data_IF_345186219116
#
_entry.id   IF_345186219116
#
_cell.length_a   1.000
_cell.length_b   1.000
_cell.length_c   1.000
_cell.angle_alpha   90.00
_cell.angle_beta   90.00
_cell.angle_gamma   90.00
#
_symmetry.space_group_name_H-M   'P 1'
#
loop_
_entity.id
_entity.type
_entity.pdbx_description
1 polymer ?
#
# COMPACT_ATOMS: atom_id res chain seq x y z
N UNK A 1 90.32 -10.26 -14.67
CA UNK A 1 89.29 -10.26 -15.49
C UNK A 1 88.00 -11.28 -15.89
N UNK A 2 86.85 -10.61 -15.87
CA UNK A 2 85.28 -11.41 -15.87
C UNK A 2 84.88 -11.30 -14.71
N UNK A 3 84.05 -10.44 -14.05
CA UNK A 3 83.08 -10.03 -14.60
C UNK A 3 82.01 -10.67 -13.44
N UNK A 4 81.36 -9.73 -12.42
CA UNK A 4 79.95 -10.65 -11.73
C UNK A 4 79.22 -10.05 -12.91
N UNK A 5 78.72 -10.83 -13.25
CA UNK A 5 77.49 -11.07 -13.83
C UNK A 5 76.01 -10.32 -13.28
N UNK A 6 75.82 -9.38 -12.93
CA UNK A 6 74.57 -8.98 -13.09
C UNK A 6 73.77 -9.15 -14.22
N UNK A 7 73.06 -10.31 -13.85
CA UNK A 7 71.58 -10.51 -14.61
C UNK A 7 70.44 -11.78 -13.86
N UNK A 8 69.75 -11.48 -12.87
CA UNK A 8 68.55 -12.73 -12.64
C UNK A 8 67.71 -11.73 -11.39
N UNK A 9 66.68 -11.56 -12.16
CA UNK A 9 65.15 -12.04 -11.51
C UNK A 9 65.37 -10.45 -10.76
N UNK A 10 64.79 -8.98 -11.66
CA UNK A 10 63.78 -8.09 -11.38
C UNK A 10 62.38 -8.89 -11.34
N UNK A 11 62.23 -9.42 -10.03
CA UNK A 11 61.23 -10.65 -9.98
C UNK A 11 60.67 -10.02 -8.52
N UNK A 12 60.75 -9.12 -7.74
CA UNK A 12 60.61 -8.17 -6.37
C UNK A 12 60.34 -7.42 -6.66
N UNK A 13 59.83 -6.59 -7.54
CA UNK A 13 58.91 -5.13 -7.88
C UNK A 13 57.31 -5.94 -7.03
N UNK A 14 57.22 -6.16 -6.10
CA UNK A 14 55.90 -6.25 -4.97
C UNK A 14 55.48 -5.14 -5.30
N UNK A 15 54.48 -5.66 -6.45
CA UNK A 15 53.42 -4.48 -6.64
C UNK A 15 52.57 -4.36 -5.03
N UNK A 16 53.06 -3.37 -4.45
CA UNK A 16 52.23 -2.89 -3.02
C UNK A 16 51.08 -2.01 -3.56
N UNK A 17 49.68 -3.22 -4.09
CA UNK A 17 48.48 -2.32 -4.12
C UNK A 17 49.05 -2.16 -2.94
N UNK A 18 48.62 -0.39 -3.07
CA UNK A 18 48.46 0.67 -2.28
C UNK A 18 47.06 0.28 -2.12
N UNK A 19 46.46 -0.25 -1.10
CA UNK A 19 45.42 -0.47 -0.40
C UNK A 19 45.19 0.72 0.44
N UNK A 20 44.58 2.00 -0.23
CA UNK A 20 44.07 3.27 -0.22
C UNK A 20 42.76 2.86 0.64
N UNK A 21 42.62 2.93 2.25
CA UNK A 21 41.68 2.87 2.53
C UNK A 21 40.84 3.71 2.77
N UNK A 22 39.66 3.89 2.39
CA UNK A 22 38.73 5.22 2.96
C UNK A 22 39.18 5.46 4.60
N UNK A 23 39.37 7.60 4.63
CA UNK A 23 39.35 7.49 6.12
C UNK A 23 38.31 7.57 6.79
N UNK A 24 38.13 7.16 7.78
CA UNK A 24 37.27 7.72 8.95
C UNK A 24 36.33 8.50 8.78
N UNK A 25 37.23 9.86 8.81
CA UNK A 25 36.86 11.13 7.89
C UNK A 25 35.96 11.03 6.85
N UNK A 26 35.99 10.63 5.95
CA UNK A 26 35.50 10.28 4.32
C UNK A 26 33.87 9.72 4.56
N UNK A 27 34.19 8.39 5.25
CA UNK A 27 32.73 7.79 5.67
C UNK A 27 31.93 8.67 6.69
N UNK A 28 32.72 9.26 7.56
CA UNK A 28 32.28 10.50 8.95
C UNK A 28 31.08 11.57 8.13
N UNK A 29 31.62 12.04 7.15
CA UNK A 29 31.01 13.23 6.31
C UNK A 29 29.85 12.92 5.58
N UNK A 30 30.23 11.26 5.14
CA UNK A 30 28.92 11.33 4.32
C UNK A 30 27.30 10.56 5.32
N UNK A 31 27.93 10.13 6.69
CA UNK A 31 27.15 9.46 7.33
C UNK A 31 25.78 10.63 7.71
N UNK A 32 26.74 11.89 7.81
CA UNK A 32 25.90 13.20 8.63
C UNK A 32 25.61 13.42 7.31
N UNK A 33 25.62 13.86 6.30
CA UNK A 33 24.70 13.70 5.13
C UNK A 33 23.75 13.64 4.84
N UNK A 34 24.20 11.78 4.79
CA UNK A 34 22.36 10.99 4.64
C UNK A 34 21.77 10.86 5.86
N UNK A 35 22.26 11.61 7.45
CA UNK A 35 21.39 11.57 7.89
C UNK A 35 20.49 12.87 8.32
N UNK A 36 21.03 13.68 7.59
CA UNK A 36 20.02 15.07 6.74
C UNK A 36 19.20 15.29 6.61
N UNK A 37 19.67 14.20 5.58
CA UNK A 37 18.58 14.23 3.87
C UNK A 37 17.59 13.09 4.42
N UNK A 38 17.60 12.07 5.68
CA UNK A 38 16.78 10.95 6.02
C UNK A 38 15.97 11.40 7.07
N UNK A 39 16.34 12.85 7.66
CA UNK A 39 15.56 13.59 8.68
C UNK A 39 14.23 14.23 8.04
N UNK A 40 14.67 14.82 6.59
CA UNK A 40 13.64 15.40 5.68
C UNK A 40 12.50 14.31 5.05
N UNK A 41 13.00 13.48 4.48
CA UNK A 41 12.82 12.20 3.86
C UNK A 41 11.73 11.45 4.42
N UNK A 42 12.06 11.14 5.77
CA UNK A 42 11.52 9.99 6.36
C UNK A 42 9.69 10.49 6.33
N UNK A 43 9.52 11.50 7.48
CA UNK A 43 7.90 12.38 7.34
C UNK A 43 7.35 12.28 6.27
N UNK A 44 8.22 13.23 5.18
CA UNK A 44 7.72 13.57 3.97
C UNK A 44 7.26 12.13 3.03
N UNK A 45 7.68 10.68 3.22
CA UNK A 45 7.50 9.62 3.09
C UNK A 45 6.26 8.77 3.27
N UNK A 46 5.94 8.86 4.96
CA UNK A 46 5.42 8.56 5.91
C UNK A 46 3.83 9.52 5.19
N UNK A 47 3.79 10.36 4.71
CA UNK A 47 2.57 11.12 4.31
C UNK A 47 2.23 10.99 2.85
N UNK A 48 3.45 10.57 2.22
CA UNK A 48 2.96 9.89 0.72
C UNK A 48 2.53 8.45 1.03
N UNK A 49 2.66 7.54 1.69
CA UNK A 49 2.23 6.50 2.08
C UNK A 49 0.82 6.36 2.54
N UNK A 50 0.32 7.03 3.47
CA UNK A 50 -0.37 7.33 3.68
C UNK A 50 -1.38 7.86 2.82
N UNK A 51 -1.30 9.04 2.25
CA UNK A 51 -2.22 8.95 1.02
C UNK A 51 -2.55 8.22 0.34
N UNK A 52 -0.97 7.33 -0.37
CA UNK A 52 -1.50 6.25 -1.50
C UNK A 52 -2.40 5.34 -0.66
N UNK A 53 -2.16 4.54 0.86
CA UNK A 53 -3.32 3.88 1.13
C UNK A 53 -4.72 4.58 1.17
N UNK A 54 -5.06 5.92 1.37
CA UNK A 54 -6.37 6.61 1.00
C UNK A 54 -6.96 6.23 -0.18
N UNK A 55 -6.15 6.46 -1.03
CA UNK A 55 -6.26 6.62 -2.47
C UNK A 55 -6.79 4.89 -2.68
N UNK A 56 -6.09 4.15 -2.63
CA UNK A 56 -6.51 2.63 -2.64
C UNK A 56 -7.57 2.70 -2.08
N UNK A 57 -7.89 2.88 -0.81
CA UNK A 57 -9.11 2.12 0.32
C UNK A 57 -10.42 3.04 -0.80
N UNK A 58 -10.17 4.32 -1.45
CA UNK A 58 -11.27 4.73 -2.47
C UNK A 58 -11.44 4.52 -3.68
N UNK A 59 -10.24 3.95 -4.45
CA UNK A 59 -10.58 3.20 -5.78
C UNK A 59 -11.15 1.99 -5.10
N UNK A 60 -10.92 1.22 -4.04
CA UNK A 60 -11.50 -0.62 -3.74
C UNK A 60 -12.92 -0.11 -3.82
N UNK A 61 -13.35 0.83 -3.26
CA UNK A 61 -14.67 1.59 -3.13
C UNK A 61 -15.73 1.77 -4.21
N UNK A 62 -14.89 2.40 -5.16
CA UNK A 62 -15.27 2.28 -6.57
C UNK A 62 -15.66 0.94 -7.25
N UNK A 63 -14.64 0.40 -7.24
CA UNK A 63 -14.65 -1.43 -7.73
C UNK A 63 -16.10 -1.42 -7.23
N UNK A 64 -15.95 -2.24 -5.85
CA UNK A 64 -16.62 -2.21 -5.19
C UNK A 64 -18.36 -1.94 -5.56
N UNK A 65 -18.69 -0.79 -5.39
CA UNK A 65 -19.68 -0.32 -6.38
C UNK A 65 -20.05 -0.81 -7.70
N UNK A 66 -19.14 -0.89 -8.27
CA UNK A 66 -19.40 -1.37 -9.47
C UNK A 66 -19.90 -2.87 -9.82
N UNK A 67 -18.74 -3.54 -8.83
CA UNK A 67 -19.61 -4.77 -9.03
C UNK A 67 -20.83 -5.15 -7.95
N UNK A 68 -21.36 -4.44 -6.76
CA UNK A 68 -22.36 -4.17 -5.99
C UNK A 68 -23.59 -4.12 -7.21
N UNK A 69 -23.30 -2.97 -7.94
CA UNK A 69 -24.16 -2.61 -9.23
C UNK A 69 -24.63 -3.81 -10.26
N UNK A 70 -23.49 -4.35 -10.74
CA UNK A 70 -23.56 -5.78 -11.81
C UNK A 70 -24.08 -6.82 -11.27
N UNK A 71 -24.05 -7.30 -9.86
CA UNK A 71 -24.19 -8.23 -9.44
C UNK A 71 -26.41 -8.47 -8.95
N UNK A 72 -26.76 -6.98 -8.74
CA UNK A 72 -28.31 -6.92 -8.47
C UNK A 72 -28.72 -6.79 -9.98
N UNK A 73 -27.75 -6.19 -10.88
CA UNK A 73 -28.55 -5.91 -12.43
C UNK A 73 -28.49 -7.36 -12.80
N UNK A 74 -27.53 -8.70 -12.21
CA UNK A 74 -27.74 -9.99 -13.16
C UNK A 74 -28.69 -10.61 -11.66
N UNK A 75 -28.79 -10.25 -10.59
CA UNK A 75 -29.50 -10.75 -9.89
C UNK A 75 -30.94 -10.16 -9.04
N UNK A 76 -32.04 -9.70 -10.01
CA UNK A 76 -33.36 -8.92 -9.92
C UNK A 76 -33.72 -9.37 -8.80
N UNK A 77 -33.53 -10.98 -8.08
CA UNK A 77 -34.32 -11.10 -6.60
C UNK A 77 -33.68 -11.19 -5.81
N UNK A 78 -32.09 -11.23 -5.79
CA UNK A 78 -31.45 -10.94 -4.97
C UNK A 78 -31.44 -9.90 -3.78
N UNK A 79 -31.63 -10.60 -2.41
CA UNK A 79 -31.87 -9.61 -1.56
C UNK A 79 -30.58 -8.94 -0.71
N UNK A 80 -29.86 -9.72 -0.75
CA UNK A 80 -27.93 -9.14 -0.67
C UNK A 80 -27.43 -9.76 -1.14
N UNK A 81 -26.05 -9.25 -1.22
CA UNK A 81 -24.74 -9.86 -1.64
C UNK A 81 -23.97 -10.14 -0.84
N UNK A 82 -22.79 -11.20 -0.37
CA UNK A 82 -21.67 -10.97 -0.28
C UNK A 82 -20.49 -10.98 -0.63
N UNK A 83 -19.09 -10.60 -0.02
CA UNK A 83 -17.77 -10.61 -0.20
C UNK A 83 -17.76 -11.51 -1.66
N UNK A 84 -17.85 -12.71 -1.66
CA UNK A 84 -17.76 -14.04 -2.42
C UNK A 84 -18.66 -13.59 -3.87
N UNK A 85 -19.75 -13.24 -3.42
CA UNK A 85 -21.04 -12.85 -4.87
C UNK A 85 -20.21 -11.59 -5.48
N UNK A 86 -19.52 -10.57 -5.18
CA UNK A 86 -19.10 -9.54 -5.50
C UNK A 86 -18.02 -10.10 -6.25
N UNK A 87 -17.24 -11.20 -5.87
CA UNK A 87 -15.71 -11.48 -6.38
C UNK A 87 -15.94 -12.13 -7.87
N UNK A 88 -17.51 -12.64 -7.86
CA UNK A 88 -17.65 -13.36 -9.39
C UNK A 88 -17.63 -12.24 -10.43
N UNK A 89 -18.06 -11.14 -9.92
CA UNK A 89 -18.11 -9.30 -10.42
C UNK A 89 -17.23 -8.63 -11.00
N UNK A 90 -15.96 -9.38 -10.50
CA UNK A 90 -14.22 -8.88 -10.48
C UNK A 90 -13.93 -7.85 -9.91
N UNK A 91 -14.73 -8.03 -8.47
CA UNK A 91 -14.37 -7.39 -7.07
C UNK A 91 -13.06 -8.04 -6.15
N UNK A 92 -12.23 -7.82 -5.96
CA UNK A 92 -10.80 -8.37 -5.54
C UNK A 92 -10.57 -7.12 -4.34
N UNK A 93 -10.57 -8.16 -2.66
CA UNK A 93 -10.21 -7.36 -2.00
C UNK A 93 -8.58 -6.44 -1.75
N UNK A 94 -8.07 -5.33 -1.55
CA UNK A 94 -6.87 -5.33 -1.70
C UNK A 94 -6.12 -5.53 -0.32
N UNK A 95 -5.21 -6.24 -0.46
CA UNK A 95 -4.74 -6.88 0.87
C UNK A 95 -4.35 -5.56 2.01
N UNK A 96 -4.62 -5.62 3.13
CA UNK A 96 -4.65 -4.75 3.90
C UNK A 96 -5.72 -3.58 4.04
N UNK A 97 -6.92 -3.94 3.31
CA UNK A 97 -8.50 -3.20 3.30
C UNK A 97 -9.45 -4.00 3.59
N UNK A 98 -10.17 -3.38 4.84
CA UNK A 98 -11.19 -4.03 4.99
C UNK A 98 -12.61 -3.34 4.42
N UNK A 99 -13.40 -4.02 3.52
CA UNK A 99 -14.52 -3.43 2.79
C UNK A 99 -15.89 -4.37 3.66
N UNK A 100 -16.57 -3.33 3.82
CA UNK A 100 -17.99 -4.37 4.84
C UNK A 100 -19.38 -3.31 3.58
N UNK A 101 -19.97 -4.65 3.33
CA UNK A 101 -21.08 -4.39 2.62
C UNK A 101 -22.35 -3.97 3.74
N UNK A 102 -22.85 -3.06 3.92
CA UNK A 102 -24.32 -2.52 4.71
C UNK A 102 -25.13 -1.60 4.22
N UNK A 103 -25.96 -3.11 3.10
CA UNK A 103 -26.90 -2.25 2.56
C UNK A 103 -28.12 -3.73 2.69
N UNK A 104 -29.30 -3.52 2.63
CA UNK A 104 -30.56 -4.37 2.14
C UNK A 104 -30.77 -4.27 0.74
N UNK A 105 -30.82 -4.93 0.20
CA UNK A 105 -30.68 -4.95 -1.22
C UNK A 105 -31.94 -3.56 -2.62
N UNK A 106 -30.99 -2.89 -3.62
CA UNK A 106 -31.91 -2.31 -4.15
C UNK A 106 -32.36 -3.67 -4.90
N UNK A 107 -34.26 -3.72 -4.58
CA UNK A 107 -34.89 -4.45 -5.80
C UNK A 107 -35.24 -3.49 -6.77
N UNK A 108 -34.43 -2.66 -7.33
CA UNK A 108 -34.34 -1.97 -8.46
C UNK A 108 -33.16 -0.93 -8.73
N UNK A 109 -32.79 -0.27 -9.86
CA UNK A 109 -31.52 0.21 -10.09
C UNK A 109 -31.44 1.68 -9.33
N UNK A 110 -32.31 1.74 -8.24
CA UNK A 110 -32.45 3.32 -7.82
C UNK A 110 -31.98 3.10 -6.22
N UNK A 111 -31.78 1.92 -5.58
CA UNK A 111 -32.46 1.79 -4.35
C UNK A 111 -30.63 2.35 -4.06
N UNK A 112 -30.83 2.43 -2.14
CA UNK A 112 -29.98 3.38 -1.87
C UNK A 112 -29.02 2.45 -0.95
N UNK A 113 -28.11 2.00 -1.45
CA UNK A 113 -26.72 1.20 -0.84
C UNK A 113 -25.96 1.69 -0.53
N UNK A 114 -25.22 1.57 0.79
CA UNK A 114 -23.87 1.93 1.29
C UNK A 114 -22.87 0.46 1.33
N UNK A 115 -21.62 1.37 0.93
CA UNK A 115 -20.49 0.10 1.43
C UNK A 115 -19.27 1.42 2.62
N UNK A 116 -19.00 0.40 3.07
CA UNK A 116 -17.97 1.06 3.82
C UNK A 116 -16.53 0.25 3.83
N UNK A 117 -15.65 1.35 3.71
CA UNK A 117 -14.28 0.70 3.50
C UNK A 117 -13.29 1.47 4.54
N UNK A 118 -11.81 0.42 4.89
CA UNK A 118 -11.51 0.97 5.95
C UNK A 118 -9.87 1.08 5.99
N UNK A 119 -9.50 1.79 6.00
CA UNK A 119 -7.63 1.67 6.30
C UNK A 119 -6.89 0.71 7.13
N UNK A 120 -7.00 -0.36 7.05
CA UNK A 120 -6.81 -1.36 8.28
C UNK A 120 -5.29 -1.00 8.52
N UNK A 121 -4.79 -0.09 9.67
CA UNK A 121 -3.18 0.06 10.25
C UNK A 121 -3.08 -1.47 11.15
N UNK A 122 -4.43 -2.04 11.20
CA UNK A 122 -4.44 -3.31 12.57
C UNK A 122 -5.90 -4.46 11.93
N UNK A 123 -5.29 -5.58 11.89
CA UNK A 123 -6.44 -6.96 12.30
C UNK A 123 -7.90 -6.60 11.34
N UNK A 124 -8.35 -6.78 9.97
CA UNK A 124 -9.27 -6.38 9.30
C UNK A 124 -10.43 -7.53 9.93
N UNK A 125 -11.05 -6.67 11.33
CA UNK A 125 -12.34 -6.94 11.51
C UNK A 125 -13.27 -7.42 10.19
N UNK A 126 -13.65 -8.63 10.56
CA UNK A 126 -15.05 -8.91 9.61
C UNK A 126 -16.41 -7.78 10.33
N UNK A 127 -16.57 -7.09 9.38
CA UNK A 127 -17.06 -6.31 9.46
C UNK A 127 -18.69 -6.69 9.07
N UNK A 128 -19.19 -7.05 9.64
CA UNK A 128 -20.60 -7.79 9.46
C UNK A 128 -21.75 -6.84 9.04
N UNK A 129 -22.42 -6.16 8.14
CA UNK A 129 -23.71 -5.90 7.90
C UNK A 129 -24.14 -4.79 9.34
N UNK A 130 -24.63 -3.66 9.22
CA UNK A 130 -25.34 -3.12 10.27
C UNK A 130 -24.04 -2.64 11.13
N UNK A 131 -23.00 -3.37 11.30
CA UNK A 131 -22.31 -3.00 12.47
C UNK A 131 -21.44 -1.80 12.22
N UNK A 132 -21.44 -0.72 13.04
CA UNK A 132 -20.07 0.22 12.59
C UNK A 132 -18.95 -0.31 13.84
N UNK A 133 -18.05 -0.92 13.11
CA UNK A 133 -17.15 -1.40 13.58
C UNK A 133 -16.39 -0.63 14.32
N UNK A 134 -15.69 -0.64 15.62
CA UNK A 134 -15.20 0.64 16.40
C UNK A 134 -14.29 0.56 15.14
N UNK A 135 -13.65 1.44 14.74
CA UNK A 135 -12.92 1.90 13.42
C UNK A 135 -11.58 2.93 14.64
N UNK A 136 -10.55 2.23 14.23
CA UNK A 136 -9.38 2.65 14.82
C UNK A 136 -8.82 2.68 12.74
N UNK A 137 -9.10 4.17 12.49
CA UNK A 137 -8.32 4.73 11.12
C UNK A 137 -9.36 5.58 10.22
N UNK A 138 -8.90 5.88 9.27
CA UNK A 138 -9.85 6.17 8.33
C UNK A 138 -10.73 5.66 7.15
N UNK A 139 -11.62 6.22 7.61
CA UNK A 139 -13.21 5.48 7.57
C UNK A 139 -13.31 5.86 6.07
N UNK A 140 -13.66 5.36 4.57
CA UNK A 140 -14.45 5.67 3.80
C UNK A 140 -16.02 5.13 3.44
N UNK A 141 -17.14 5.60 2.79
CA UNK A 141 -17.81 5.30 2.41
C UNK A 141 -18.37 5.42 0.80
N UNK A 142 -19.66 4.74 0.26
CA UNK A 142 -19.75 5.40 -0.96
C UNK A 142 -21.25 4.82 -0.78
N UNK A 143 -21.86 5.63 -1.41
CA UNK A 143 -23.50 5.43 -1.61
C UNK A 143 -23.63 5.17 -3.23
N UNK A 144 -24.82 4.45 -3.26
CA UNK A 144 -25.70 4.16 -4.84
C UNK A 144 -25.46 5.34 -5.95
N UNK A 145 -26.00 6.55 -5.36
CA UNK A 145 -25.61 8.14 -6.27
C UNK A 145 -24.72 9.09 -6.05
N UNK A 146 -23.94 8.10 -4.72
CA UNK A 146 -22.77 9.22 -4.48
C UNK A 146 -21.13 9.06 -5.15
N UNK A 147 -20.38 9.73 -4.83
CA UNK A 147 -18.89 9.43 -4.53
C UNK A 147 -18.65 8.87 -3.39
N UNK A 148 -17.53 8.90 -3.69
CA UNK A 148 -16.94 7.63 -2.11
C UNK A 148 -16.47 9.11 -1.42
N UNK A 149 -16.95 9.32 0.38
CA UNK A 149 -16.95 10.33 0.77
C UNK A 149 -15.99 9.91 1.79
N UNK A 150 -15.41 10.66 2.85
CA UNK A 150 -15.38 10.24 4.64
C UNK A 150 -16.27 10.29 5.55
N UNK A 151 -15.57 9.25 6.21
CA UNK A 151 -16.72 8.73 7.13
C UNK A 151 -17.47 7.29 6.50
N UNK A 152 -18.28 6.77 7.52
CA UNK A 152 -19.29 5.24 7.93
C UNK A 152 -20.56 6.51 7.26
N UNK A 153 -21.42 5.29 6.92
CA UNK A 153 -22.83 5.55 5.91
C UNK A 153 -23.71 5.52 8.08
N UNK A 154 -24.38 5.99 7.92
CA UNK A 154 -25.54 6.10 8.96
C UNK A 154 -26.02 4.94 8.80
#
# INVERSE_FOLDING_TARGET
MCSVNNRALTARLSSRKTDEGFTLIELLVVVIIIGVLAAIAVPVYLGIQNSAKNSAVQSDLTNAKIAVVAYFTANPSATAANLADLGAFGYVVSANNAIAYGGTAPNSASATFCINGLRSGGTAGTVTSGQNAALAGDSYSVRSNGGVVPGICP
#
